data_IF_458373189454
#
_entry.id   IF_458373189454
#
_cell.length_a   1.000
_cell.length_b   1.000
_cell.length_c   1.000
_cell.angle_alpha   90.00
_cell.angle_beta   90.00
_cell.angle_gamma   90.00
#
_symmetry.space_group_name_H-M   'P 1'
#
loop_
_entity.id
_entity.type
_entity.pdbx_description
1 polymer ?
#
# COMPACT_ATOMS: atom_id res chain seq x y z
N UNK A 1 -7.26 3.37 7.68
CA UNK A 1 -7.48 4.32 8.08
C UNK A 1 -6.54 5.35 7.32
N UNK A 2 -5.11 5.12 7.79
CA UNK A 2 -4.15 7.14 7.32
C UNK A 2 -4.62 7.18 5.97
N UNK A 3 -4.51 6.53 5.16
CA UNK A 3 -5.15 6.66 3.51
C UNK A 3 -6.96 7.64 3.61
N UNK A 4 -7.54 7.23 4.03
CA UNK A 4 -9.23 7.62 4.14
C UNK A 4 -8.70 9.04 5.33
N UNK A 5 -8.49 8.83 6.10
CA UNK A 5 -7.96 9.83 6.84
C UNK A 5 -7.63 11.50 6.09
N UNK A 6 -6.34 11.05 5.31
CA UNK A 6 -6.01 11.97 4.73
C UNK A 6 -6.98 12.68 3.80
N UNK A 7 -7.72 11.49 2.79
CA UNK A 7 -8.22 12.45 2.08
C UNK A 7 -9.54 12.84 2.58
N UNK A 8 -9.93 12.76 3.57
CA UNK A 8 -10.98 13.56 4.57
C UNK A 8 -10.22 14.96 5.05
N UNK A 9 -9.20 14.41 5.15
CA UNK A 9 -8.51 16.28 5.20
C UNK A 9 -8.46 16.57 4.28
N UNK A 10 -8.20 16.62 2.99
CA UNK A 10 -7.88 17.01 1.75
C UNK A 10 -9.45 17.65 1.43
N UNK A 11 -10.63 16.81 1.61
CA UNK A 11 -11.99 17.31 1.52
C UNK A 11 -12.11 18.27 2.41
N UNK A 12 -11.88 18.57 3.51
CA UNK A 12 -11.96 19.35 4.68
C UNK A 12 -13.28 19.07 5.65
N UNK A 13 -13.34 18.00 5.39
CA UNK A 13 -14.51 17.10 6.25
C UNK A 13 -14.34 17.48 7.75
N UNK A 14 -13.18 17.35 8.59
CA UNK A 14 -12.83 17.75 9.55
C UNK A 14 -13.89 19.39 10.17
N UNK A 15 -13.96 20.49 9.39
CA UNK A 15 -14.51 21.63 9.46
C UNK A 15 -16.48 21.25 9.30
N UNK A 16 -16.57 20.40 8.23
CA UNK A 16 -18.15 20.10 8.27
C UNK A 16 -18.62 19.04 9.40
N UNK A 17 -18.01 18.32 10.63
CA UNK A 17 -18.47 17.46 11.55
C UNK A 17 -18.64 18.45 12.27
N UNK A 18 -20.08 17.87 13.16
CA UNK A 18 -20.66 18.07 13.80
C UNK A 18 -20.36 17.00 15.41
N UNK A 19 -19.19 17.93 16.14
CA UNK A 19 -18.91 17.25 17.07
C UNK A 19 -19.15 17.95 18.49
N UNK A 20 -18.76 16.93 19.32
CA UNK A 20 -19.02 17.65 20.84
C UNK A 20 -18.00 18.09 21.42
N UNK A 21 -18.66 18.81 22.85
CA UNK A 21 -17.58 19.95 23.07
C UNK A 21 -16.18 19.19 23.23
N UNK A 22 -16.79 17.89 24.28
CA UNK A 22 -15.43 17.62 24.89
C UNK A 22 -14.48 16.51 23.94
N UNK A 23 -15.07 15.97 22.98
CA UNK A 23 -14.01 15.94 21.50
C UNK A 23 -13.73 16.97 21.12
N UNK A 24 -13.82 18.18 20.76
CA UNK A 24 -13.60 19.69 20.08
C UNK A 24 -12.22 19.74 20.95
N UNK A 25 -12.35 19.81 22.50
CA UNK A 25 -11.30 20.13 22.75
C UNK A 25 -10.11 19.28 23.31
N UNK A 26 -10.10 18.15 23.09
CA UNK A 26 -9.37 16.78 22.57
C UNK A 26 -8.87 17.04 21.05
N UNK A 27 -8.93 17.89 20.43
CA UNK A 27 -8.63 17.73 18.67
C UNK A 27 -9.59 16.88 18.27
N UNK A 28 -10.82 16.44 18.28
CA UNK A 28 -11.28 15.81 17.97
C UNK A 28 -11.47 15.72 16.13
N UNK A 29 -11.63 16.78 15.77
CA UNK A 29 -11.64 17.34 14.41
C UNK A 29 -10.30 16.49 13.48
N UNK A 30 -9.45 16.92 14.43
CA UNK A 30 -8.06 16.21 13.12
C UNK A 30 -7.86 14.55 13.36
N UNK A 31 -8.45 13.95 14.72
CA UNK A 31 -8.35 12.82 14.66
C UNK A 31 -8.45 11.91 13.70
N UNK A 32 -7.50 11.26 13.63
CA UNK A 32 -7.58 9.84 12.10
C UNK A 32 -8.66 9.00 12.22
N UNK A 33 -9.10 8.88 13.45
CA UNK A 33 -10.47 7.64 13.56
C UNK A 33 -11.03 8.22 13.09
N UNK A 34 -11.79 9.20 13.36
CA UNK A 34 -12.82 10.25 12.97
C UNK A 34 -12.93 10.73 11.82
N UNK A 35 -11.82 11.07 11.61
CA UNK A 35 -11.91 11.70 9.59
C UNK A 35 -11.77 10.81 8.80
N UNK A 36 -11.29 9.10 9.05
CA UNK A 36 -11.76 8.06 8.44
C UNK A 36 -13.23 7.64 8.55
N UNK A 37 -13.92 7.83 9.45
CA UNK A 37 -15.18 7.10 9.86
C UNK A 37 -16.51 8.33 8.92
N UNK A 38 -16.03 9.35 9.18
CA UNK A 38 -16.22 10.49 8.35
C UNK A 38 -16.63 10.61 7.05
N UNK A 39 -15.38 10.21 6.60
CA UNK A 39 -15.12 10.07 4.74
C UNK A 39 -16.09 8.53 4.24
N UNK A 40 -16.09 7.48 5.27
CA UNK A 40 -17.10 5.88 5.21
C UNK A 40 -18.54 6.40 5.31
N UNK A 41 -18.55 7.39 6.09
CA UNK A 41 -20.16 8.41 6.44
C UNK A 41 -20.59 8.92 5.11
N UNK A 42 -19.46 9.96 4.65
CA UNK A 42 -19.57 10.72 2.98
C UNK A 42 -20.39 9.43 2.14
N UNK A 43 -19.37 8.68 1.92
CA UNK A 43 -19.30 7.59 0.79
C UNK A 43 -20.57 6.56 1.29
N UNK A 44 -20.92 6.53 1.95
CA UNK A 44 -22.46 5.95 2.65
C UNK A 44 -23.36 6.66 1.65
N UNK A 45 -23.42 8.01 2.28
CA UNK A 45 -24.53 9.37 2.10
C UNK A 45 -24.71 8.79 0.53
N UNK A 46 -23.88 9.06 -0.20
CA UNK A 46 -23.66 9.50 -1.88
C UNK A 46 -23.86 8.06 -2.55
N UNK A 47 -24.03 6.50 -1.86
CA UNK A 47 -24.26 5.58 -2.54
C UNK A 47 -26.02 5.27 -1.84
N UNK A 48 -26.78 6.05 -0.83
CA UNK A 48 -27.75 5.95 -0.66
C UNK A 48 -28.67 6.86 -1.55
N UNK A 49 -28.13 8.01 -2.08
CA UNK A 49 -28.30 8.96 -3.14
C UNK A 49 -28.58 8.75 -4.59
N UNK A 50 -27.21 8.18 -5.05
CA UNK A 50 -26.54 8.00 -6.33
C UNK A 50 -26.88 6.66 -6.46
N UNK A 51 -26.92 5.54 -5.50
CA UNK A 51 -26.85 4.12 -6.02
C UNK A 51 -24.65 3.77 -6.71
N UNK A 52 -24.74 2.73 -6.90
CA UNK A 52 -23.10 2.27 -7.05
C UNK A 52 -22.47 3.00 -7.93
N UNK A 53 -23.09 2.58 -9.16
CA UNK A 53 -21.95 3.33 -10.47
C UNK A 53 -21.56 4.12 -9.88
N UNK A 54 -22.43 5.54 -9.50
CA UNK A 54 -22.21 7.00 -9.59
C UNK A 54 -20.69 7.28 -8.05
N UNK A 55 -21.28 6.43 -7.09
CA UNK A 55 -20.79 6.27 -6.02
C UNK A 55 -19.67 5.55 -6.57
N UNK A 56 -19.02 4.57 -7.19
CA UNK A 56 -17.56 4.20 -7.62
C UNK A 56 -16.97 4.83 -8.29
N UNK A 57 -17.61 5.83 -9.00
CA UNK A 57 -16.78 6.59 -10.27
C UNK A 57 -16.43 7.96 -9.12
N UNK A 58 -17.41 8.53 -8.13
CA UNK A 58 -16.82 9.41 -7.25
C UNK A 58 -15.05 9.14 -6.31
N UNK A 59 -15.60 8.16 -5.84
CA UNK A 59 -14.34 7.18 -4.81
C UNK A 59 -13.38 7.07 -5.63
N UNK A 60 -13.40 6.58 -6.69
CA UNK A 60 -12.05 5.80 -7.65
C UNK A 60 -11.62 7.37 -7.99
N UNK A 61 -11.90 8.53 -8.15
CA UNK A 61 -11.44 9.51 -8.70
C UNK A 61 -10.93 10.18 -7.36
N UNK A 62 -11.43 10.34 -6.17
CA UNK A 62 -10.75 10.97 -4.50
C UNK A 62 -9.67 9.96 -4.27
N UNK A 63 -9.45 8.33 -4.47
CA UNK A 63 -8.59 7.90 -3.95
C UNK A 63 -7.61 7.32 -5.29
N UNK A 64 -7.98 8.23 -6.24
CA UNK A 64 -6.69 7.84 -7.05
C UNK A 64 -5.19 7.85 -6.89
N UNK A 65 -4.85 9.00 -5.98
CA UNK A 65 -3.44 9.54 -5.56
C UNK A 65 -3.22 8.67 -4.61
N UNK A 66 -3.93 8.30 -3.57
CA UNK A 66 -3.57 6.90 -3.00
C UNK A 66 -3.26 5.61 -3.16
N UNK A 67 -4.35 5.53 -4.40
CA UNK A 67 -4.27 4.19 -5.02
C UNK A 67 -2.52 4.22 -5.85
N UNK A 68 -2.45 5.26 -6.89
CA UNK A 68 -0.69 5.25 -7.44
C UNK A 68 0.00 6.06 -6.49
N UNK A 69 -0.20 6.00 -5.13
CA UNK A 69 0.89 6.36 -4.36
C UNK A 69 1.29 4.77 -3.86
N UNK A 70 0.24 4.28 -3.27
CA UNK A 70 0.28 2.40 -2.96
C UNK A 70 1.12 1.56 -3.58
N UNK A 71 0.78 1.73 -5.24
CA UNK A 71 1.24 0.68 -5.90
C UNK A 71 2.36 1.03 -6.07
N UNK A 72 3.04 2.81 -6.38
CA UNK A 72 4.48 3.07 -6.41
C UNK A 72 5.05 2.56 -5.08
N UNK A 73 4.70 2.46 -3.87
CA UNK A 73 5.36 1.61 -2.53
C UNK A 73 5.58 0.41 -2.87
N UNK A 74 4.88 0.28 -3.77
CA UNK A 74 4.74 -1.55 -3.58
C UNK A 74 4.11 -2.13 -3.22
N UNK A 75 2.85 -1.61 -1.91
CA UNK A 75 2.16 -1.78 -0.92
C UNK A 75 1.15 -2.98 -1.37
N UNK A 76 0.26 -2.97 -2.74
CA UNK A 76 -0.82 -3.24 -3.16
C UNK A 76 0.11 -5.12 -4.12
N UNK A 77 1.23 -5.23 -4.36
CA UNK A 77 1.84 -6.38 -4.53
C UNK A 77 2.67 -7.48 -3.71
N UNK A 78 2.02 -8.41 -3.36
CA UNK A 78 2.82 -9.91 -2.69
C UNK A 78 3.94 -10.05 -3.58
N UNK A 79 4.95 -9.74 -3.87
CA UNK A 79 5.69 -9.74 -4.90
C UNK A 79 6.47 -11.01 -4.92
N UNK A 80 6.83 -11.98 -3.79
CA UNK A 80 7.02 -13.24 -3.40
C UNK A 80 5.72 -14.32 -4.37
N UNK A 81 4.69 -13.93 -3.62
CA UNK A 81 3.21 -14.79 -4.52
C UNK A 81 3.24 -14.89 -5.97
N UNK A 82 3.39 -13.05 -6.73
CA UNK A 82 3.75 -12.90 -7.83
C UNK A 82 4.54 -13.88 -8.82
N UNK A 83 5.85 -13.87 -8.11
CA UNK A 83 7.17 -13.99 -8.65
C UNK A 83 7.04 -15.68 -8.30
N UNK A 84 6.59 -16.57 -7.75
CA UNK A 84 6.46 -17.75 -6.96
C UNK A 84 5.57 -18.41 -8.55
N UNK A 85 4.07 -17.64 -8.76
CA UNK A 85 3.56 -18.13 -9.55
C UNK A 85 3.67 -17.90 -11.50
N UNK A 86 4.66 -16.70 -11.57
CA UNK A 86 5.27 -16.81 -12.81
C UNK A 86 6.13 -17.65 -12.97
N UNK A 87 7.11 -17.52 -12.36
CA UNK A 87 8.26 -18.73 -12.61
C UNK A 87 7.69 -20.39 -12.38
N UNK A 88 6.44 -20.48 -12.09
CA UNK A 88 5.99 -22.29 -11.66
C UNK A 88 5.25 -21.91 -13.12
N UNK A 89 4.54 -20.82 -13.28
CA UNK A 89 3.87 -21.49 -14.74
C UNK A 89 5.04 -21.41 -16.20
N UNK A 90 6.20 -20.98 -15.94
CA UNK A 90 7.07 -21.08 -16.77
C UNK A 90 8.08 -22.56 -16.54
N UNK A 91 7.78 -23.70 -15.78
CA UNK A 91 8.21 -24.66 -15.83
C UNK A 91 9.78 -24.25 -14.73
N UNK A 92 9.71 -23.45 -14.28
CA UNK A 92 11.02 -22.99 -13.56
C UNK A 92 11.07 -23.83 -12.33
N UNK A 93 12.45 -24.17 -11.46
CA UNK A 93 12.83 -24.27 -10.13
C UNK A 93 11.95 -22.85 -9.55
N UNK A 94 11.22 -22.98 -8.16
CA UNK A 94 11.29 -21.86 -6.93
C UNK A 94 12.35 -20.77 -7.21
N UNK A 95 12.03 -19.42 -6.92
CA UNK A 95 13.01 -18.25 -6.89
C UNK A 95 13.61 -18.14 -5.35
N UNK A 96 15.25 -18.46 -5.45
CA UNK A 96 15.45 -18.42 -4.76
C UNK A 96 16.32 -17.08 -4.08
N UNK A 97 16.27 -16.64 -2.62
CA UNK A 97 16.97 -15.28 -2.39
C UNK A 97 18.43 -15.51 -1.55
N UNK A 98 19.08 -14.49 -1.94
CA UNK A 98 20.34 -14.38 -1.09
C UNK A 98 20.32 -12.72 -0.49
N UNK A 99 20.51 -12.59 0.69
CA UNK A 99 20.23 -11.96 1.87
C UNK A 99 21.44 -11.17 2.36
N UNK A 100 21.86 -9.82 2.39
CA UNK A 100 23.04 -9.59 3.70
C UNK A 100 22.53 -8.21 4.80
N UNK A 101 22.76 -8.35 5.67
CA UNK A 101 22.16 -7.28 6.31
C UNK A 101 23.71 -6.67 6.70
N UNK A 102 23.51 -4.53 7.07
CA UNK A 102 24.29 -3.64 8.16
C UNK A 102 23.37 -2.98 8.59
N UNK A 103 24.47 -2.19 9.53
CA UNK A 103 24.30 -1.30 10.37
C UNK A 103 23.70 -1.67 11.94
N UNK A 104 23.17 -0.95 12.75
CA UNK A 104 23.54 -1.23 14.40
C UNK A 104 22.18 -2.44 14.68
N UNK A 105 22.31 -2.73 15.44
CA UNK A 105 20.80 -4.08 16.01
C UNK A 105 19.55 -3.27 15.94
N UNK A 106 19.56 -2.02 16.07
CA UNK A 106 17.88 -0.83 16.48
C UNK A 106 18.07 -0.03 14.76
N UNK A 107 19.16 -0.43 14.34
CA UNK A 107 18.60 0.10 12.92
C UNK A 107 19.34 -0.40 11.66
N UNK A 108 18.89 -1.92 11.55
CA UNK A 108 19.67 -2.30 10.64
C UNK A 108 18.76 -2.57 9.01
N UNK A 109 19.70 -2.13 8.37
CA UNK A 109 19.61 -2.21 6.76
C UNK A 109 19.52 -3.74 6.34
N UNK A 110 18.40 -3.98 5.53
CA UNK A 110 18.64 -5.36 4.55
C UNK A 110 18.79 -5.06 2.77
N UNK A 111 19.44 -5.97 2.52
CA UNK A 111 19.57 -5.78 1.07
C UNK A 111 19.23 -7.45 0.58
N UNK A 112 18.65 -8.03 -0.19
CA UNK A 112 17.82 -9.00 -0.72
C UNK A 112 18.41 -8.62 -2.51
N UNK A 113 18.76 -10.13 -2.97
CA UNK A 113 18.76 -10.39 -4.57
C UNK A 113 17.60 -11.26 -4.61
N UNK A 114 16.92 -11.86 -5.52
CA UNK A 114 16.05 -12.84 -6.14
C UNK A 114 16.80 -13.20 -7.39
N UNK A 115 16.77 -14.68 -7.19
CA UNK A 115 17.21 -15.48 -8.43
C UNK A 115 16.47 -16.38 -8.64
N UNK A 116 16.32 -16.39 -10.06
CA UNK A 116 15.28 -17.28 -11.10
C UNK A 116 16.39 -17.89 -11.97
N UNK A 117 16.11 -19.22 -11.83
CA UNK A 117 16.31 -20.11 -13.05
C UNK A 117 17.83 -19.67 -13.48
N UNK A 118 18.67 -19.00 -12.30
CA UNK A 118 20.07 -19.08 -11.91
C UNK A 118 20.56 -17.77 -12.67
N UNK A 119 19.64 -16.77 -12.95
CA UNK A 119 19.63 -15.34 -13.08
C UNK A 119 19.27 -14.27 -11.87
N UNK A 120 20.50 -13.82 -11.45
CA UNK A 120 20.26 -12.53 -10.54
C UNK A 120 20.01 -11.34 -10.63
N UNK A 121 18.91 -11.02 -10.25
CA UNK A 121 17.95 -9.82 -10.54
C UNK A 121 18.30 -8.54 -9.65
N UNK A 122 17.98 -7.57 -9.93
CA UNK A 122 18.76 -6.44 -9.23
C UNK A 122 17.68 -6.30 -7.63
N UNK A 123 18.60 -5.35 -6.54
CA UNK A 123 18.38 -6.05 -5.57
C UNK A 123 17.56 -5.20 -4.91
N UNK A 124 16.90 -5.60 -3.98
CA UNK A 124 15.31 -4.61 -3.35
C UNK A 124 15.96 -4.40 -1.69
N UNK A 125 15.43 -3.29 -1.49
CA UNK A 125 16.27 -2.88 -0.04
C UNK A 125 14.85 -3.38 1.11
N UNK A 126 15.53 -3.22 2.26
CA UNK A 126 14.38 -2.76 3.13
C UNK A 126 14.87 -2.57 4.82
N UNK A 127 13.71 -2.32 5.80
CA UNK A 127 14.05 -2.50 7.17
C UNK A 127 13.82 -3.42 8.53
N UNK A 128 13.45 -4.64 7.36
CA UNK A 128 13.82 -5.87 7.25
C UNK A 128 13.89 -6.68 6.54
N UNK A 129 14.32 -8.08 6.56
CA UNK A 129 14.58 -9.27 6.04
C UNK A 129 13.43 -9.23 5.13
N UNK A 130 11.88 -9.63 5.31
CA UNK A 130 11.15 -9.96 4.86
C UNK A 130 10.99 -9.13 3.52
N UNK A 131 11.25 -7.63 4.48
CA UNK A 131 10.90 -6.27 3.24
C UNK A 131 11.66 -6.12 2.48
N UNK A 132 12.69 -6.39 2.67
CA UNK A 132 14.22 -6.28 1.47
C UNK A 132 14.05 -7.60 -0.13
N UNK A 133 13.06 -9.09 0.62
CA UNK A 133 12.57 -9.92 0.09
C UNK A 133 11.37 -9.93 -1.13
N UNK A 134 10.28 -9.06 -0.77
CA UNK A 134 9.49 -8.78 -1.15
C UNK A 134 9.77 -7.87 -2.29
N UNK A 135 10.61 -6.55 -1.77
CA UNK A 135 11.18 -6.15 -2.90
C UNK A 135 12.07 -6.31 -3.95
N UNK A 136 12.70 -7.50 -3.84
CA UNK A 136 13.46 -7.99 -4.53
C UNK A 136 12.21 -9.05 -5.63
N UNK A 137 11.67 -9.31 -5.01
CA UNK A 137 10.56 -10.17 -5.74
C UNK A 137 10.00 -9.96 -6.76
N UNK A 138 9.25 -8.55 -6.10
CA UNK A 138 8.86 -7.48 -7.07
C UNK A 138 9.30 -6.93 -8.55
N UNK A 139 10.73 -6.45 -8.18
CA UNK A 139 11.45 -5.83 -9.06
C UNK A 139 12.03 -7.17 -10.28
N UNK A 140 11.71 -8.84 -9.68
CA UNK A 140 12.30 -9.80 -10.50
C UNK A 140 10.89 -9.98 -11.14
N UNK A 141 9.95 -10.01 -10.49
CA UNK A 141 8.47 -10.21 -11.52
C UNK A 141 8.33 -9.35 -12.51
N UNK A 142 8.03 -8.19 -12.37
CA UNK A 142 8.15 -6.66 -13.36
C UNK A 142 9.48 -7.10 -14.45
N UNK A 143 10.52 -7.50 -14.17
CA UNK A 143 11.33 -7.43 -14.83
C UNK A 143 10.91 -8.70 -16.13
N UNK A 144 10.46 -10.21 -15.47
CA UNK A 144 9.44 -11.15 -16.07
C UNK A 144 8.02 -11.14 -17.28
N UNK A 145 7.88 -9.97 -15.93
CA UNK A 145 6.03 -9.51 -16.92
C UNK A 145 6.13 -8.55 -18.11
N UNK A 146 7.18 -8.14 -18.18
CA UNK A 146 7.10 -7.06 -19.28
C UNK A 146 8.01 -7.23 -20.42
N UNK A 147 8.43 -8.87 -20.65
CA UNK A 147 9.17 -9.64 -21.72
C UNK A 147 8.12 -11.02 -22.42
#
# INVERSE_FOLDING_TARGET
>A
MRALASIARELELGSALKIGKGEEVTGGRDKNSILADAFEALVGAIYLDHGFDVSAEIIMRLMKSAIDEAVTRGAGLDGKTALQEIVASSGWAPPEYKVSESGPDHDKDFVAYAIVNGVTYPQGHGKSKREAEQVAARIAFEALSNN
#
